data_IF_859679349857
#
_entry.id   IF_859679349857
#
_cell.length_a   1.000
_cell.length_b   1.000
_cell.length_c   1.000
_cell.angle_alpha   90.00
_cell.angle_beta   90.00
_cell.angle_gamma   90.00
#
_symmetry.space_group_name_H-M   'P 1'
#
loop_
_entity.id
_entity.type
_entity.pdbx_description
1 polymer ?
#
# COMPACT_ATOMS: atom_id res chain seq x y z
N UNK A 1 -0.75 4.98 21.64
CA UNK A 1 -1.81 4.02 22.76
C UNK A 1 -1.45 3.93 24.42
N UNK A 2 -2.97 4.24 25.16
CA UNK A 2 -2.86 5.16 26.60
C UNK A 2 -2.76 3.48 27.07
N UNK A 3 -3.04 2.46 26.86
CA UNK A 3 -2.79 1.50 28.11
C UNK A 3 -2.29 -0.16 27.45
N UNK A 4 -1.76 -0.51 27.34
CA UNK A 4 -0.92 -1.74 26.84
C UNK A 4 -1.01 -3.01 27.62
N UNK A 5 -1.40 -3.90 27.68
CA UNK A 5 -0.87 -5.65 28.62
C UNK A 5 0.01 -6.20 28.41
N UNK A 6 1.46 -6.47 29.05
CA UNK A 6 1.87 -7.13 28.18
C UNK A 6 2.72 -8.29 29.36
N UNK A 7 2.62 -9.37 28.59
CA UNK A 7 2.62 -10.35 29.33
C UNK A 7 4.18 -10.83 29.92
N UNK A 8 4.40 -11.31 31.14
CA UNK A 8 6.05 -11.17 31.64
C UNK A 8 6.18 -12.65 31.91
N UNK A 9 5.52 -13.50 31.58
CA UNK A 9 5.97 -15.03 31.63
C UNK A 9 6.37 -15.39 30.36
N UNK A 10 7.51 -16.41 30.05
CA UNK A 10 8.32 -16.93 28.97
C UNK A 10 7.16 -18.38 28.56
N UNK A 11 6.45 -18.63 29.56
CA UNK A 11 5.59 -19.69 28.88
C UNK A 11 4.68 -19.68 28.78
N UNK A 12 3.77 -18.40 28.43
CA UNK A 12 2.64 -18.22 28.01
C UNK A 12 2.68 -17.38 26.64
N UNK A 13 1.87 -17.83 25.81
CA UNK A 13 1.81 -17.54 23.92
C UNK A 13 1.47 -16.12 24.09
N UNK A 14 1.79 -15.17 23.43
CA UNK A 14 1.65 -13.85 23.29
C UNK A 14 0.43 -13.44 22.61
N UNK A 15 0.41 -14.04 21.47
CA UNK A 15 -0.30 -14.23 20.63
C UNK A 15 -1.62 -14.78 20.71
N UNK A 16 -2.15 -16.14 21.73
CA UNK A 16 -3.07 -16.51 22.38
C UNK A 16 -3.49 -15.68 23.27
N UNK A 17 -3.18 -14.73 24.18
CA UNK A 17 -3.34 -13.76 24.98
C UNK A 17 -3.91 -12.26 24.07
N UNK A 18 -3.50 -12.29 23.26
CA UNK A 18 -3.76 -10.86 22.58
C UNK A 18 -5.55 -11.05 22.09
N UNK A 19 -5.37 -13.03 21.39
CA UNK A 19 -6.83 -13.05 21.18
C UNK A 19 -7.98 -13.03 22.26
N UNK A 20 -7.96 -12.94 23.59
CA UNK A 20 -8.73 -12.70 24.24
C UNK A 20 -8.95 -11.39 24.92
N UNK A 21 -8.17 -10.28 24.54
CA UNK A 21 -8.26 -8.70 24.79
C UNK A 21 -9.34 -8.78 23.73
N UNK A 22 -10.45 -7.34 24.68
CA UNK A 22 -10.16 -6.80 25.32
C UNK A 22 -10.30 -6.32 26.93
N UNK A 23 -9.92 -5.97 27.64
CA UNK A 23 -10.04 -5.59 29.24
C UNK A 23 -10.95 -4.51 28.82
N UNK A 24 -11.53 -4.20 29.94
CA UNK A 24 -11.73 -2.94 30.38
C UNK A 24 -10.77 -2.60 31.18
N UNK A 25 -10.03 -1.25 31.19
CA UNK A 25 -8.42 -0.83 31.69
C UNK A 25 -9.59 0.69 33.08
N UNK A 26 -10.40 0.92 32.84
CA UNK A 26 -10.86 1.97 33.61
C UNK A 26 -11.36 1.04 35.35
N UNK A 27 -10.35 2.08 36.06
CA UNK A 27 -10.42 1.47 37.45
C UNK A 27 -8.87 0.74 37.99
N UNK A 28 -7.95 0.05 36.37
CA UNK A 28 -6.82 0.05 37.17
C UNK A 28 -6.23 0.40 38.38
N UNK A 29 -5.79 -0.54 39.07
CA UNK A 29 -4.78 -0.19 40.50
C UNK A 29 -4.03 -0.98 39.98
N UNK A 30 -2.63 -0.43 41.17
CA UNK A 30 -1.44 -1.48 41.21
C UNK A 30 -1.50 -2.43 41.48
N UNK A 31 -0.55 -3.08 40.99
CA UNK A 31 -0.37 -4.42 42.36
C UNK A 31 -0.15 -4.23 42.87
N UNK A 32 -0.85 -5.21 44.20
CA UNK A 32 -0.52 -5.45 45.65
C UNK A 32 0.02 -6.97 46.08
N UNK A 33 0.92 -7.17 46.30
CA UNK A 33 1.26 -8.92 46.83
C UNK A 33 0.86 -9.30 48.18
N UNK A 34 -0.06 -8.18 48.43
CA UNK A 34 -1.53 -8.75 49.26
C UNK A 34 -2.00 -9.65 48.32
N UNK A 35 -2.60 -9.43 47.70
CA UNK A 35 -3.39 -10.36 46.49
C UNK A 35 -3.17 -11.77 45.99
N UNK A 36 -1.62 -12.34 46.48
CA UNK A 36 -1.06 -13.37 45.96
C UNK A 36 -0.48 -14.14 47.19
N UNK A 37 -0.64 -13.54 48.81
CA UNK A 37 -0.51 -13.90 49.62
C UNK A 37 -0.98 -15.27 50.28
N UNK A 38 -0.06 -16.47 50.54
CA UNK A 38 -0.66 -17.61 50.41
C UNK A 38 -0.48 -18.72 49.28
N UNK A 39 -0.93 -17.54 48.05
CA UNK A 39 -1.15 -18.21 46.72
C UNK A 39 0.26 -18.79 45.56
N UNK A 40 0.35 -20.33 45.38
CA UNK A 40 1.16 -20.33 44.32
C UNK A 40 1.46 -19.07 42.93
N UNK A 41 2.19 -18.50 43.02
CA UNK A 41 2.38 -17.56 42.09
C UNK A 41 3.82 -17.70 41.00
N UNK A 42 3.91 -17.31 40.31
CA UNK A 42 5.41 -17.11 39.13
C UNK A 42 5.11 -16.00 38.63
N UNK A 43 6.48 -15.21 39.61
CA UNK A 43 6.98 -13.84 39.32
C UNK A 43 7.44 -14.24 37.97
N UNK A 44 7.47 -13.16 37.01
CA UNK A 44 8.14 -12.59 35.72
C UNK A 44 9.40 -13.30 35.77
N UNK A 45 9.30 -13.98 34.35
CA UNK A 45 11.05 -14.64 34.17
C UNK A 45 11.48 -13.99 33.13
N UNK A 46 11.15 -13.04 32.28
CA UNK A 46 11.61 -12.60 31.31
C UNK A 46 12.72 -11.48 31.71
N UNK A 47 13.43 -11.28 30.66
CA UNK A 47 14.70 -9.52 31.02
C UNK A 47 13.93 -8.73 30.50
N UNK A 48 14.15 -7.47 31.22
CA UNK A 48 14.35 -6.24 30.79
C UNK A 48 14.33 -5.79 29.19
N UNK A 49 15.19 -6.71 28.64
CA UNK A 49 15.68 -6.46 27.00
C UNK A 49 14.07 -6.85 27.07
N UNK A 50 14.08 -8.37 26.58
CA UNK A 50 12.61 -9.28 26.19
C UNK A 50 11.25 -8.35 26.71
N UNK A 51 11.07 -8.07 27.43
CA UNK A 51 9.80 -6.77 28.07
C UNK A 51 9.91 -5.70 27.22
N UNK A 52 10.81 -4.98 27.14
CA UNK A 52 11.33 -3.72 25.94
C UNK A 52 10.64 -4.05 24.72
N UNK A 53 11.26 -5.35 24.12
CA UNK A 53 10.88 -6.03 22.89
C UNK A 53 9.21 -6.32 22.84
N UNK A 54 8.99 -7.21 23.51
CA UNK A 54 7.36 -7.58 23.74
C UNK A 54 6.04 -6.15 23.65
N UNK A 55 6.62 -5.02 24.67
CA UNK A 55 6.18 -3.91 24.68
C UNK A 55 5.98 -3.22 23.46
N UNK A 56 7.29 -3.08 22.62
CA UNK A 56 7.49 -2.49 21.20
C UNK A 56 6.39 -3.23 20.43
N UNK A 57 6.58 -4.22 20.02
CA UNK A 57 5.85 -5.68 18.99
C UNK A 57 4.20 -5.01 19.72
N UNK A 58 4.02 -5.29 20.33
CA UNK A 58 2.47 -4.76 20.99
C UNK A 58 1.93 -3.32 20.37
N UNK A 59 2.77 -2.89 20.48
CA UNK A 59 2.66 -0.94 19.82
C UNK A 59 2.34 -1.16 18.15
N UNK A 60 3.49 -1.57 17.83
CA UNK A 60 3.61 -1.77 16.39
C UNK A 60 2.27 -2.32 15.85
N UNK A 61 1.92 -3.28 16.69
CA UNK A 61 0.75 -4.55 16.03
C UNK A 61 -0.58 -3.38 16.18
N UNK A 62 -0.69 -3.06 17.28
CA UNK A 62 -1.61 -2.02 17.22
C UNK A 62 -1.97 -0.69 16.10
N UNK A 63 -0.33 -0.27 16.03
CA UNK A 63 -0.57 0.93 15.26
C UNK A 63 -0.76 0.40 13.52
N UNK A 64 0.03 -1.20 13.71
CA UNK A 64 -0.51 -1.17 12.03
C UNK A 64 -1.24 -1.13 11.36
N UNK A 65 -2.64 -1.56 11.52
CA UNK A 65 -3.85 -1.30 10.83
C UNK A 65 -4.04 -0.13 10.45
N UNK A 66 -3.62 0.98 11.09
CA UNK A 66 -3.93 2.33 11.06
C UNK A 66 -2.95 2.41 9.97
N UNK A 67 -1.66 2.29 10.25
CA UNK A 67 -0.44 3.05 9.87
C UNK A 67 -0.79 2.48 7.85
N UNK A 68 -0.79 1.37 7.78
CA UNK A 68 -1.42 0.63 6.51
C UNK A 68 -2.48 0.60 6.01
N UNK A 69 -3.44 1.43 6.73
CA UNK A 69 -4.86 2.27 5.96
C UNK A 69 -4.10 3.65 5.71
N UNK A 70 -3.46 4.12 6.47
CA UNK A 70 -3.03 5.80 6.00
C UNK A 70 -2.10 5.78 5.20
N UNK A 71 -0.68 4.64 4.78
CA UNK A 71 -0.15 4.94 4.00
C UNK A 71 -0.49 4.10 2.77
N UNK A 72 -1.49 3.53 2.07
CA UNK A 72 -2.04 2.57 1.79
C UNK A 72 -1.87 1.42 0.73
N UNK A 73 -0.94 0.90 1.52
CA UNK A 73 0.19 -0.18 1.69
C UNK A 73 0.55 -1.22 3.00
N UNK A 74 0.32 -2.75 2.49
CA UNK A 74 0.62 -3.84 3.77
C UNK A 74 2.46 -3.63 3.42
N UNK A 75 3.07 -3.25 2.82
CA UNK A 75 4.27 -3.61 3.17
C UNK A 75 4.95 -1.83 4.16
N UNK A 76 4.56 -1.85 4.99
CA UNK A 76 4.79 -1.26 5.89
C UNK A 76 5.29 -2.10 7.39
N UNK A 77 6.80 -1.27 7.54
CA UNK A 77 7.32 -1.62 9.03
C UNK A 77 7.16 -0.40 9.93
N UNK A 78 6.72 -0.50 11.09
CA UNK A 78 7.29 0.32 11.96
C UNK A 78 7.91 -0.03 13.02
N UNK A 79 8.86 0.63 13.60
CA UNK A 79 9.68 0.56 14.47
C UNK A 79 9.17 1.33 15.88
N UNK A 80 8.85 1.21 17.02
CA UNK A 80 8.13 1.63 18.23
C UNK A 80 8.96 1.44 19.04
N UNK A 81 9.53 2.69 19.46
CA UNK A 81 10.10 3.14 20.76
C UNK A 81 9.22 3.51 22.36
N UNK A 82 9.83 2.80 23.05
CA UNK A 82 8.60 2.59 24.53
C UNK A 82 9.20 3.71 25.85
N UNK A 83 10.43 4.52 25.06
CA UNK A 83 11.32 5.28 26.18
C UNK A 83 10.62 6.25 27.41
N UNK A 84 9.69 6.41 26.44
CA UNK A 84 8.40 7.38 27.95
C UNK A 84 7.46 7.00 28.17
N UNK A 85 7.34 6.18 28.45
CA UNK A 85 6.09 4.84 29.02
C UNK A 85 6.34 4.53 30.13
N UNK A 86 5.16 4.86 30.91
CA UNK A 86 5.23 4.00 32.25
C UNK A 86 4.86 3.09 32.60
N UNK A 87 5.63 2.06 32.97
CA UNK A 87 5.46 0.99 33.40
C UNK A 87 4.34 0.69 34.79
N UNK A 88 3.71 0.02 34.73
CA UNK A 88 2.65 -0.18 35.98
C UNK A 88 2.66 -2.11 36.52
N UNK A 89 2.75 -2.99 37.18
CA UNK A 89 2.49 -4.13 37.38
C UNK A 89 0.95 -4.26 37.94
N UNK A 90 0.16 -4.66 37.26
CA UNK A 90 -1.21 -5.10 37.39
C UNK A 90 -1.60 -6.24 36.90
N UNK A 91 -2.60 -6.69 38.03
CA UNK A 91 -3.45 -7.86 38.22
C UNK A 91 -4.50 -8.32 37.16
N UNK A 92 -4.91 -8.84 36.33
CA UNK A 92 -5.98 -9.19 35.51
C UNK A 92 -6.60 -10.24 35.53
N UNK A 93 -7.94 -10.53 35.59
CA UNK A 93 -8.58 -11.93 35.54
C UNK A 93 -8.48 -12.71 34.10
N UNK A 94 -7.47 -13.95 34.33
CA UNK A 94 -7.55 -14.56 33.13
C UNK A 94 -7.63 -16.00 33.49
N UNK A 95 -8.34 -16.78 32.73
CA UNK A 95 -8.00 -18.12 32.79
C UNK A 95 -7.15 -18.77 31.59
N UNK A 96 -5.90 -19.40 31.89
CA UNK A 96 -5.62 -20.37 30.98
C UNK A 96 -5.23 -21.77 31.02
N UNK A 97 -6.02 -22.21 30.11
CA UNK A 97 -6.02 -23.75 29.96
C UNK A 97 -4.99 -24.47 28.97
N UNK A 98 -4.49 -25.16 29.46
CA UNK A 98 -3.40 -25.96 28.49
C UNK A 98 -3.49 -27.33 28.62
N UNK A 99 -3.75 -28.44 27.80
CA UNK A 99 -3.45 -29.78 28.15
C UNK A 99 -2.80 -30.28 26.48
N UNK A 100 -1.72 -30.34 26.77
CA UNK A 100 -0.58 -30.54 25.72
C UNK A 100 -0.31 -29.68 24.28
N UNK A 101 -0.62 -29.57 23.44
CA UNK A 101 -0.28 -28.88 22.63
C UNK A 101 -1.64 -27.65 22.49
N UNK A 102 -2.79 -28.18 22.72
CA UNK A 102 -3.97 -27.29 22.79
C UNK A 102 -4.15 -26.46 23.94
N UNK A 103 -4.04 -24.93 23.80
CA UNK A 103 -3.97 -23.91 25.10
C UNK A 103 -5.05 -23.20 24.54
N UNK A 104 -5.76 -22.68 25.27
CA UNK A 104 -7.09 -21.37 25.43
C UNK A 104 -6.62 -20.57 26.21
N UNK A 105 -7.00 -19.27 26.21
CA UNK A 105 -6.91 -18.00 26.98
C UNK A 105 -8.55 -17.59 27.16
N UNK A 106 -9.07 -17.60 28.32
CA UNK A 106 -10.23 -16.99 28.31
C UNK A 106 -10.29 -15.69 29.17
N UNK A 107 -10.97 -14.77 28.59
CA UNK A 107 -10.45 -13.01 29.84
C UNK A 107 -11.60 -13.30 31.02
N UNK A 108 -11.12 -13.39 31.78
CA UNK A 108 -12.38 -13.45 33.35
C UNK A 108 -13.09 -12.49 33.37
N UNK A 109 -13.17 -10.84 32.76
CA UNK A 109 -13.89 -10.52 33.06
C UNK A 109 -15.14 -10.55 31.75
N UNK A 110 -14.88 -10.62 30.24
CA UNK A 110 -15.10 -10.22 29.54
C UNK A 110 -15.67 -11.42 28.51
N UNK A 111 -15.14 -12.91 28.87
CA UNK A 111 -15.59 -13.95 28.74
C UNK A 111 -14.99 -14.56 27.52
N UNK A 112 -14.78 -13.21 26.89
CA UNK A 112 -14.01 -13.77 25.30
C UNK A 112 -12.80 -14.77 25.52
N UNK A 113 -13.02 -15.89 24.95
CA UNK A 113 -12.24 -16.74 24.25
C UNK A 113 -11.59 -17.10 23.14
N UNK A 114 -9.81 -17.51 23.13
CA UNK A 114 -9.14 -17.21 22.36
C UNK A 114 -8.37 -18.97 22.41
N UNK A 115 -8.29 -19.59 21.09
CA UNK A 115 -7.63 -21.22 21.33
C UNK A 115 -7.07 -20.86 20.32
N UNK A 116 -5.83 -21.68 20.59
CA UNK A 116 -4.52 -21.71 19.26
C UNK A 116 -5.06 -23.21 18.36
N UNK A 117 -4.77 -23.14 17.44
CA UNK A 117 -4.89 -24.25 16.73
C UNK A 117 -3.60 -25.16 16.87
N UNK A 118 -4.17 -26.30 16.47
CA UNK A 118 -3.45 -27.67 16.59
C UNK A 118 -2.46 -27.91 15.48
N UNK A 119 -3.14 -27.43 13.75
CA UNK A 119 -2.38 -27.56 13.10
C UNK A 119 -1.69 -26.32 12.41
N UNK A 120 -0.09 -26.47 11.56
CA UNK A 120 0.34 -25.06 11.34
C UNK A 120 -0.48 -25.05 10.50
N UNK A 121 -0.51 -23.62 9.84
CA UNK A 121 -0.72 -23.16 8.40
C UNK A 121 0.90 -22.53 7.79
N UNK A 122 0.54 -22.73 6.66
CA UNK A 122 1.69 -22.12 6.02
C UNK A 122 0.78 -21.02 4.91
N UNK A 123 1.36 -20.14 5.17
CA UNK A 123 1.16 -19.05 4.18
C UNK A 123 2.45 -19.06 2.86
N UNK A 124 2.07 -18.88 1.95
CA UNK A 124 3.39 -18.64 0.69
C UNK A 124 3.24 -17.83 0.03
N UNK A 125 4.22 -16.88 0.69
CA UNK A 125 4.60 -15.38 -0.33
C UNK A 125 5.48 -15.53 -1.78
N UNK A 126 4.84 -14.93 -3.13
CA UNK A 126 5.03 -14.86 -4.05
C UNK A 126 6.27 -14.13 -4.20
N UNK A 127 7.48 -14.70 -4.66
CA UNK A 127 8.93 -13.80 -5.22
C UNK A 127 8.34 -12.92 -6.22
N UNK A 128 9.43 -11.79 -5.78
CA UNK A 128 9.30 -10.39 -7.26
C UNK A 128 9.32 -11.00 -8.71
N UNK A 129 10.28 -11.92 -9.16
CA UNK A 129 10.25 -12.36 -10.07
C UNK A 129 9.29 -13.02 -10.75
N UNK A 130 8.55 -13.81 -9.88
CA UNK A 130 7.76 -14.35 -10.18
C UNK A 130 5.96 -13.77 -10.62
N UNK A 131 6.15 -12.64 -9.93
CA UNK A 131 5.01 -11.29 -10.21
C UNK A 131 5.38 -10.92 -11.22
N UNK A 132 6.43 -10.21 -11.93
CA UNK A 132 7.06 -9.86 -12.91
C UNK A 132 6.75 -10.74 -14.03
N UNK A 133 7.21 -12.22 -14.01
CA UNK A 133 6.47 -13.16 -14.88
C UNK A 133 5.30 -12.89 -15.27
N UNK A 134 4.45 -12.81 -13.97
CA UNK A 134 2.27 -13.60 -14.37
C UNK A 134 2.00 -11.75 -15.27
N UNK A 135 3.04 -10.71 -14.60
CA UNK A 135 2.45 -9.30 -15.03
C UNK A 135 2.88 -9.17 -16.63
N UNK A 136 3.93 -9.74 -17.06
CA UNK A 136 4.72 -9.92 -18.53
C UNK A 136 3.87 -10.51 -19.29
N UNK A 137 3.12 -11.66 -18.31
CA UNK A 137 2.28 -12.54 -19.32
C UNK A 137 0.52 -11.96 -19.82
N UNK A 138 0.37 -11.10 -18.53
CA UNK A 138 -0.78 -10.35 -18.73
C UNK A 138 -0.92 -8.92 -19.76
N UNK A 139 0.31 -8.22 -19.56
CA UNK A 139 0.90 -7.61 -20.68
C UNK A 139 0.77 -7.69 -22.45
N UNK A 140 1.41 -9.00 -22.40
CA UNK A 140 1.44 -9.56 -23.23
C UNK A 140 0.20 -10.11 -24.40
N UNK A 141 -0.33 -11.09 -23.10
CA UNK A 141 -1.95 -11.50 -23.81
C UNK A 141 -2.82 -9.75 -23.95
N UNK A 142 -2.84 -9.05 -23.64
CA UNK A 142 -3.98 -7.63 -23.97
C UNK A 142 -3.15 -7.38 -25.09
N UNK A 143 -1.58 -7.48 -25.13
CA UNK A 143 -1.20 -6.76 -26.42
C UNK A 143 -2.10 -7.55 -27.89
N UNK A 144 -1.77 -8.83 -27.77
CA UNK A 144 -2.41 -10.00 -28.25
C UNK A 144 -3.72 -9.76 -28.85
N UNK A 145 -4.56 -9.45 -27.88
CA UNK A 145 -5.65 -9.51 -27.82
C UNK A 145 -6.14 -7.98 -28.59
N UNK A 146 -5.71 -6.80 -28.38
CA UNK A 146 -5.49 -5.76 -28.92
C UNK A 146 -5.47 -5.75 -30.67
N UNK A 147 -4.31 -6.61 -30.76
CA UNK A 147 -3.52 -6.94 -32.53
C UNK A 147 -4.92 -7.82 -32.94
N UNK A 148 -5.63 -8.53 -32.62
CA UNK A 148 -6.52 -9.27 -32.93
C UNK A 148 -8.05 -8.83 -32.81
N UNK A 149 -8.04 -7.68 -32.05
CA UNK A 149 -9.53 -6.72 -32.40
C UNK A 149 -9.56 -5.80 -33.39
N UNK A 150 -8.18 -5.33 -33.80
CA UNK A 150 -7.75 -4.61 -34.62
C UNK A 150 -7.14 -5.19 -36.08
N UNK A 151 -8.06 -6.18 -36.37
CA UNK A 151 -8.41 -7.21 -37.87
C UNK A 151 -6.78 -7.97 -38.56
N UNK A 152 -5.85 -7.85 -37.75
CA UNK A 152 -3.98 -8.33 -37.89
C UNK A 152 -3.97 -9.98 -37.93
N UNK A 153 -3.70 -10.45 -39.14
CA UNK A 153 -3.21 -12.07 -39.05
C UNK A 153 -2.84 -12.71 -37.74
N UNK A 154 -3.33 -14.15 -37.30
CA UNK A 154 -3.18 -14.41 -35.78
C UNK A 154 -1.13 -14.90 -36.13
N UNK A 155 -0.59 -15.08 -37.71
CA UNK A 155 0.62 -15.20 -37.31
C UNK A 155 1.17 -14.03 -37.01
N UNK A 156 1.07 -12.73 -37.77
CA UNK A 156 1.89 -11.50 -37.67
C UNK A 156 1.17 -10.64 -36.52
N UNK A 157 0.06 -10.99 -35.71
CA UNK A 157 0.28 -11.01 -34.31
C UNK A 157 0.95 -11.74 -32.96
N UNK A 158 1.04 -12.77 -33.45
CA UNK A 158 1.86 -13.91 -32.69
C UNK A 158 3.49 -13.12 -32.82
N UNK A 159 3.63 -13.11 -33.76
CA UNK A 159 5.45 -12.76 -34.11
C UNK A 159 5.75 -11.14 -33.72
N UNK A 160 4.66 -10.34 -33.62
CA UNK A 160 4.49 -8.61 -32.80
C UNK A 160 4.62 -8.90 -31.42
N UNK A 161 3.77 -9.83 -30.74
CA UNK A 161 3.50 -9.97 -29.86
C UNK A 161 4.50 -10.15 -28.90
N UNK A 162 5.06 -11.48 -30.02
CA UNK A 162 6.79 -12.01 -29.21
C UNK A 162 7.74 -11.26 -28.98
N UNK A 163 7.93 -10.37 -30.11
CA UNK A 163 8.81 -8.82 -29.75
C UNK A 163 8.64 -8.24 -29.02
N UNK A 164 7.02 -7.48 -28.41
CA UNK A 164 6.95 -6.76 -27.81
C UNK A 164 6.77 -7.17 -26.15
N UNK A 165 6.62 -8.60 -26.40
CA UNK A 165 6.58 -9.15 -24.82
C UNK A 165 7.85 -9.70 -24.13
N UNK A 166 9.08 -9.88 -25.26
CA UNK A 166 10.33 -9.76 -25.09
C UNK A 166 10.54 -8.20 -24.06
N UNK A 167 10.27 -7.19 -24.92
CA UNK A 167 10.85 -6.25 -24.17
C UNK A 167 10.32 -5.89 -23.24
N UNK A 168 8.60 -6.21 -23.23
CA UNK A 168 8.12 -6.41 -21.63
C UNK A 168 8.32 -6.77 -20.77
N UNK A 169 9.54 -7.57 -20.91
CA UNK A 169 9.59 -8.92 -19.60
C UNK A 169 11.05 -7.96 -19.38
N UNK A 170 11.99 -7.51 -20.15
CA UNK A 170 13.04 -6.98 -19.72
C UNK A 170 13.03 -5.32 -18.51
N UNK A 171 11.73 -5.10 -19.12
CA UNK A 171 10.98 -3.65 -18.61
C UNK A 171 11.02 -3.98 -17.30
N UNK A 172 9.53 -4.72 -16.90
CA UNK A 172 8.71 -4.91 -15.69
C UNK A 172 9.63 -5.66 -15.27
N UNK A 173 10.63 -6.58 -15.44
CA UNK A 173 11.93 -7.56 -14.35
C UNK A 173 12.21 -6.08 -13.90
N UNK A 174 13.24 -5.04 -14.44
CA UNK A 174 13.85 -4.11 -13.79
C UNK A 174 12.77 -3.20 -13.06
N UNK A 175 11.79 -2.60 -13.55
CA UNK A 175 10.68 -1.97 -12.37
C UNK A 175 10.23 -3.17 -11.05
N UNK A 176 10.00 -4.55 -11.26
CA UNK A 176 10.25 -5.14 -10.00
C UNK A 176 11.51 -5.69 -9.41
N UNK A 177 12.80 -5.34 -10.47
CA UNK A 177 13.83 -5.86 -9.42
C UNK A 177 14.26 -4.22 -8.24
N UNK A 178 13.95 -3.42 -8.71
CA UNK A 178 13.81 -2.23 -7.60
C UNK A 178 12.55 -2.10 -6.30
N UNK A 179 11.94 -2.70 -6.68
CA UNK A 179 10.74 -3.35 -5.31
C UNK A 179 11.86 -3.78 -4.31
N UNK A 180 10.96 -4.05 -3.20
CA UNK A 180 11.65 -5.09 -1.88
C UNK A 180 11.61 -6.24 -2.21
N UNK A 181 12.51 -6.82 -2.60
CA UNK A 181 13.19 -8.23 -3.08
C UNK A 181 12.90 -9.80 -2.23
N UNK A 182 11.09 -9.87 -2.26
CA UNK A 182 10.38 -10.80 -1.03
C UNK A 182 11.19 -11.96 -1.90
N UNK A 183 12.23 -12.73 -0.87
CA UNK A 183 12.20 -14.06 -1.38
C UNK A 183 10.92 -14.91 -0.82
N UNK A 184 10.89 -16.40 -1.82
CA UNK A 184 9.99 -17.05 -1.39
C UNK A 184 9.76 -17.77 0.26
N UNK A 185 9.16 -17.15 0.90
CA UNK A 185 8.74 -16.97 2.25
C UNK A 185 7.57 -18.49 2.63
N UNK A 186 7.83 -19.09 3.58
CA UNK A 186 6.55 -19.71 3.89
C UNK A 186 6.62 -19.38 5.19
N UNK A 187 5.86 -18.60 5.67
CA UNK A 187 5.61 -18.84 6.98
C UNK A 187 4.59 -19.57 7.84
N UNK A 188 5.06 -20.50 8.26
CA UNK A 188 4.60 -21.16 9.69
C UNK A 188 4.19 -20.70 10.28
N UNK A 189 2.75 -20.59 10.76
CA UNK A 189 1.55 -20.20 12.11
C UNK A 189 0.81 -21.03 12.71
N UNK A 190 0.20 -21.08 13.82
CA UNK A 190 -0.99 -21.80 14.25
C UNK A 190 -1.94 -20.62 14.34
N UNK A 191 -2.79 -20.96 13.39
CA UNK A 191 -3.98 -20.03 13.56
C UNK A 191 -4.46 -19.69 14.95
N UNK A 192 -5.08 -18.67 15.46
CA UNK A 192 -6.00 -18.69 16.45
C UNK A 192 -7.37 -17.93 16.41
N UNK A 193 -8.18 -18.64 17.01
CA UNK A 193 -9.98 -18.70 17.14
C UNK A 193 -10.08 -18.03 18.10
N UNK A 194 -10.97 -16.73 17.14
CA UNK A 194 -11.17 -16.30 19.26
C UNK A 194 -12.85 -16.01 18.58
N UNK A 195 -13.67 -16.01 19.98
CA UNK A 195 -15.29 -16.27 20.45
C UNK A 195 -15.79 -15.16 19.69
N UNK A 196 -15.11 -14.32 18.67
CA UNK A 196 -15.76 -12.64 18.24
C UNK A 196 -15.41 -11.94 19.12
N UNK A 197 -16.17 -10.66 18.08
CA UNK A 197 -16.07 -9.21 18.80
C UNK A 197 -17.40 -9.47 20.16
N UNK A 198 -18.17 -10.16 20.27
CA UNK A 198 -19.01 -9.88 21.69
C UNK A 198 -18.33 -10.35 22.75
N UNK A 199 -18.54 -9.49 23.94
CA UNK A 199 -18.38 -9.60 25.36
C UNK A 199 -19.51 -9.79 26.40
N UNK A 200 -19.46 -10.58 26.92
CA UNK A 200 -20.45 -11.14 28.31
C UNK A 200 -19.87 -10.69 29.63
N UNK A 201 -20.63 -10.16 30.29
CA UNK A 201 -20.75 -9.75 31.43
C UNK A 201 -21.88 -10.65 32.81
N UNK A 202 -21.25 -11.05 34.11
CA UNK A 202 -22.24 -11.63 34.84
C UNK A 202 -23.13 -10.50 35.69
N UNK A 203 -24.35 -10.78 35.74
CA UNK A 203 -24.93 -9.89 36.80
C UNK A 203 -26.13 -10.97 37.15
N UNK A 204 -26.02 -11.29 38.86
CA UNK A 204 -27.18 -11.70 39.34
C UNK A 204 -27.11 -13.70 38.95
N UNK A 205 -25.46 -13.95 38.57
CA UNK A 205 -25.18 -15.32 38.06
C UNK A 205 -25.72 -16.02 36.74
N UNK A 206 -26.40 -15.15 36.37
CA UNK A 206 -26.85 -15.10 34.66
C UNK A 206 -25.59 -14.30 33.50
N UNK A 207 -25.13 -15.09 32.48
CA UNK A 207 -24.59 -14.53 31.83
C UNK A 207 -25.13 -13.72 30.65
N UNK A 208 -24.78 -12.18 30.69
CA UNK A 208 -25.66 -11.48 29.81
C UNK A 208 -24.83 -10.91 28.40
N UNK A 209 -25.06 -10.35 27.65
CA UNK A 209 -24.07 -9.87 26.74
C UNK A 209 -24.56 -8.68 26.98
N UNK A 210 -22.83 -7.81 26.55
CA UNK A 210 -22.83 -6.56 26.92
C UNK A 210 -23.30 -5.75 25.33
N UNK A 211 -24.21 -4.98 25.97
CA UNK A 211 -24.81 -3.95 24.92
C UNK A 211 -23.70 -3.50 24.02
N UNK A 212 -22.60 -2.96 24.84
CA UNK A 212 -21.46 -1.98 23.74
C UNK A 212 -20.45 -3.08 23.97
N UNK A 213 -19.68 -3.16 22.82
CA UNK A 213 -18.66 -3.98 23.00
C UNK A 213 -17.17 -3.14 23.04
N UNK A 214 -16.66 -3.84 23.91
CA UNK A 214 -15.56 -2.96 24.42
C UNK A 214 -14.54 -3.32 23.57
N UNK A 215 -14.01 -1.90 23.36
CA UNK A 215 -12.86 -1.88 22.26
C UNK A 215 -11.20 -1.26 22.96
N UNK A 216 -10.15 -1.28 22.15
CA UNK A 216 -8.90 -1.07 23.02
C UNK A 216 -8.81 0.08 22.85
N UNK A 217 -8.32 0.88 23.32
CA UNK A 217 -8.05 2.60 23.76
C UNK A 217 -7.21 2.51 22.69
N UNK A 218 -6.98 2.80 21.89
CA UNK A 218 -6.06 3.00 20.59
C UNK A 218 -6.23 4.80 20.33
N UNK A 219 -5.63 5.23 20.60
CA UNK A 219 -5.26 7.39 20.16
C UNK A 219 -4.93 6.86 18.44
N UNK A 220 -5.48 7.37 17.50
CA UNK A 220 -5.42 7.24 16.70
C UNK A 220 -3.37 7.49 16.01
N UNK A 221 -2.88 7.25 15.10
CA UNK A 221 -1.59 7.68 15.26
C UNK A 221 -1.04 8.99 14.03
N UNK A 222 -0.80 10.38 14.77
CA UNK A 222 -0.30 11.29 13.91
C UNK A 222 0.92 11.21 13.41
N UNK A 223 0.96 11.98 11.54
CA UNK A 223 2.07 11.60 11.18
C UNK A 223 2.23 13.18 11.13
N UNK A 224 3.75 13.26 11.00
CA UNK A 224 4.76 14.17 11.22
C UNK A 224 5.08 14.45 9.71
N UNK A 225 5.17 15.77 9.09
CA UNK A 225 6.21 16.19 7.77
C UNK A 225 6.99 17.13 8.26
N UNK A 226 8.08 17.66 7.58
CA UNK A 226 8.80 18.86 7.33
C UNK A 226 7.63 19.76 6.47
N UNK A 227 7.01 20.58 6.73
CA UNK A 227 7.03 21.66 5.77
C UNK A 227 7.50 23.22 6.41
N UNK A 228 8.12 24.24 5.57
CA UNK A 228 8.72 25.20 5.41
C UNK A 228 9.57 25.37 7.10
N UNK A 229 10.65 24.08 7.33
CA UNK A 229 11.28 23.58 8.61
C UNK A 229 10.54 23.38 9.20
N UNK A 230 9.47 23.50 9.12
CA UNK A 230 8.50 22.65 10.21
C UNK A 230 7.70 21.59 10.67
N UNK A 231 7.97 20.97 11.44
CA UNK A 231 6.70 19.15 11.72
C UNK A 231 5.71 19.96 11.92
N UNK A 232 4.73 19.54 11.11
CA UNK A 232 3.81 19.99 11.09
C UNK A 232 2.76 18.59 10.66
N UNK A 233 1.28 18.48 11.59
CA UNK A 233 0.83 16.68 11.63
C UNK A 233 -0.17 17.07 10.17
N UNK A 234 0.05 15.96 9.43
CA UNK A 234 -0.44 15.69 8.11
C UNK A 234 -1.07 14.74 8.07
N UNK A 235 -2.41 14.18 6.99
CA UNK A 235 -2.61 13.24 6.57
C UNK A 235 -2.55 13.26 5.39
N UNK A 236 -1.47 12.08 4.65
CA UNK A 236 -1.27 11.82 3.59
C UNK A 236 -2.10 11.29 2.59
N UNK A 237 -2.13 11.04 1.20
CA UNK A 237 -3.20 10.22 0.00
C UNK A 237 -2.26 9.84 -0.82
N UNK A 238 -2.17 8.58 -1.12
CA UNK A 238 -1.79 8.28 -2.17
C UNK A 238 -2.07 7.98 -3.38
N UNK A 239 -3.17 7.50 -3.43
CA UNK A 239 -4.29 7.24 -4.44
C UNK A 239 -5.23 8.36 -4.48
N UNK A 240 -6.01 8.78 -5.85
CA UNK A 240 -6.84 9.23 -5.44
C UNK A 240 -7.60 9.23 -6.87
N UNK A 241 -8.69 9.09 -7.09
CA UNK A 241 -9.55 8.86 -8.38
C UNK A 241 -9.29 9.62 -9.09
N UNK A 242 -9.22 11.29 -8.95
CA UNK A 242 -8.39 12.13 -9.82
C UNK A 242 -6.87 12.30 -10.61
N UNK A 243 -5.81 11.10 -9.62
CA UNK A 243 -5.01 11.29 -9.96
C UNK A 243 -4.94 9.99 -11.12
N UNK A 244 -5.47 8.42 -10.42
CA UNK A 244 -5.75 7.73 -11.19
C UNK A 244 -6.87 8.14 -12.89
N UNK A 245 -7.80 8.54 -12.85
CA UNK A 245 -8.38 9.24 -13.95
C UNK A 245 -7.53 9.93 -14.71
N UNK A 246 -6.42 11.31 -13.93
CA UNK A 246 -5.99 11.93 -14.30
C UNK A 246 -4.52 11.25 -15.80
N UNK A 247 -4.20 10.43 -14.89
CA UNK A 247 -2.83 9.14 -15.20
C UNK A 247 -3.68 8.36 -16.74
N UNK A 248 -4.55 7.82 -16.46
CA UNK A 248 -5.16 7.03 -17.68
C UNK A 248 -5.47 7.87 -18.52
N UNK A 249 -5.74 9.45 -18.41
CA UNK A 249 -6.10 10.16 -19.20
C UNK A 249 -4.68 11.02 -20.08
N UNK A 250 -3.92 10.72 -19.63
CA UNK A 250 -2.65 11.49 -20.14
C UNK A 250 -2.12 9.89 -20.97
N UNK A 251 -2.43 8.99 -20.16
CA UNK A 251 -1.89 7.74 -20.71
C UNK A 251 -2.83 7.37 -22.52
N UNK A 252 -4.15 7.51 -22.39
CA UNK A 252 -5.02 7.54 -23.67
C UNK A 252 -4.71 8.54 -24.34
N UNK A 253 -4.64 10.06 -24.38
CA UNK A 253 -4.22 10.72 -25.06
C UNK A 253 -2.79 10.66 -25.54
N UNK A 254 -1.93 10.47 -24.92
CA UNK A 254 -0.50 9.96 -25.51
C UNK A 254 -0.35 9.05 -26.43
N UNK A 255 -1.45 7.65 -26.09
CA UNK A 255 -1.18 6.80 -27.00
C UNK A 255 -1.89 6.65 -28.63
N UNK A 256 -2.93 8.24 -28.49
CA UNK A 256 -4.62 8.29 -29.50
C UNK A 256 -3.56 9.85 -29.91
N UNK A 257 -2.76 10.41 -29.65
CA UNK A 257 -2.74 11.60 -30.03
C UNK A 257 -2.47 12.33 -31.31
N UNK A 258 -1.86 11.66 -32.11
CA UNK A 258 -1.91 11.98 -33.81
C UNK A 258 -3.70 11.48 -34.29
N UNK A 259 -3.70 10.28 -33.96
CA UNK A 259 -5.56 10.62 -33.99
C UNK A 259 -6.52 11.22 -33.84
N UNK A 260 -6.10 11.49 -32.49
CA UNK A 260 -7.33 13.06 -31.68
C UNK A 260 -6.92 13.98 -32.62
N UNK A 261 -5.88 14.29 -32.95
CA UNK A 261 -5.24 15.57 -34.02
C UNK A 261 -5.99 15.65 -34.86
N UNK A 262 -5.92 14.48 -35.68
CA UNK A 262 -6.61 14.11 -37.30
C UNK A 262 -7.89 13.85 -37.46
N UNK A 263 -8.52 13.76 -36.20
CA UNK A 263 -10.13 13.46 -35.93
C UNK A 263 -10.98 14.99 -36.69
N UNK A 264 -10.46 15.93 -36.15
CA UNK A 264 -11.16 16.93 -36.50
C UNK A 264 -11.12 17.61 -38.02
N UNK A 265 -9.82 16.92 -38.27
CA UNK A 265 -9.05 17.15 -40.04
C UNK A 265 -9.93 16.32 -40.46
N UNK A 266 -10.36 15.19 -40.27
CA UNK A 266 -11.41 14.52 -41.15
C UNK A 266 -13.01 14.92 -41.35
N UNK A 267 -13.32 15.95 -40.44
CA UNK A 267 -14.93 16.26 -40.22
C UNK A 267 -15.43 15.39 -39.40
N UNK A 268 -14.30 14.58 -38.29
CA UNK A 268 -15.25 14.42 -37.56
C UNK A 268 -16.10 12.41 -37.88
N UNK A 269 -15.12 12.23 -39.25
CA UNK A 269 -16.16 11.00 -40.00
C UNK A 269 -14.55 10.34 -39.62
N UNK A 270 -15.46 9.05 -39.06
CA UNK A 270 -14.50 7.87 -38.02
C UNK A 270 -13.60 7.00 -39.49
N UNK A 271 -14.60 6.62 -40.25
CA UNK A 271 -14.43 6.06 -41.80
C UNK A 271 -13.07 6.32 -42.88
N UNK A 272 -13.05 7.47 -42.67
CA UNK A 272 -12.12 8.23 -43.50
C UNK A 272 -10.46 8.45 -42.44
N UNK A 273 -10.43 7.80 -41.31
CA UNK A 273 -9.04 7.66 -40.67
C UNK A 273 -8.13 6.51 -41.18
N UNK A 274 -6.91 6.86 -41.25
CA UNK A 274 -6.23 5.72 -41.71
C UNK A 274 -5.01 5.93 -40.28
N UNK A 275 -5.55 4.68 -39.66
CA UNK A 275 -4.97 3.96 -38.78
C UNK A 275 -3.51 3.96 -39.07
N UNK A 276 -3.17 3.64 -40.22
CA UNK A 276 -1.70 2.83 -40.80
C UNK A 276 -1.09 4.47 -40.65
N UNK A 277 -1.39 5.58 -40.95
CA UNK A 277 -0.68 6.56 -40.88
C UNK A 277 -0.14 7.31 -39.86
N UNK A 278 -0.40 6.44 -38.36
CA UNK A 278 0.02 6.62 -37.56
C UNK A 278 0.70 5.72 -37.14
N UNK A 279 1.51 4.85 -37.84
CA UNK A 279 2.22 3.04 -37.46
C UNK A 279 3.09 3.59 -36.84
N UNK A 280 3.49 4.92 -37.11
CA UNK A 280 5.63 5.04 -36.00
C UNK A 280 5.10 5.71 -35.18
N UNK A 281 3.98 6.63 -34.94
CA UNK A 281 3.51 6.44 -33.26
C UNK A 281 3.41 5.95 -32.41
N UNK A 282 2.45 4.54 -32.97
CA UNK A 282 2.02 3.55 -32.23
C UNK A 282 3.11 2.63 -31.80
N UNK A 283 4.84 2.68 -32.82
CA UNK A 283 5.45 1.82 -32.64
C UNK A 283 6.48 2.64 -31.41
N UNK A 284 6.18 3.96 -30.77
CA UNK A 284 6.82 4.50 -29.63
C UNK A 284 5.79 4.31 -28.81
N UNK A 285 4.88 4.29 -28.89
CA UNK A 285 3.88 4.72 -27.57
C UNK A 285 3.34 3.33 -27.17
N UNK A 286 2.92 2.65 -27.98
CA UNK A 286 2.76 1.32 -27.49
C UNK A 286 3.54 0.96 -26.43
N UNK A 287 5.08 0.48 -26.43
CA UNK A 287 6.34 0.43 -25.13
C UNK A 287 6.12 1.23 -24.26
N UNK A 288 6.01 3.11 -24.59
CA UNK A 288 6.32 3.98 -23.53
C UNK A 288 5.12 3.84 -22.76
N UNK A 289 3.76 4.10 -23.40
CA UNK A 289 3.10 3.83 -22.23
C UNK A 289 2.50 3.05 -20.74
N UNK A 290 2.71 2.06 -21.44
CA UNK A 290 2.68 0.95 -20.19
C UNK A 290 3.90 0.89 -19.09
N UNK A 291 5.13 1.70 -19.63
CA UNK A 291 6.22 1.67 -18.88
C UNK A 291 5.96 2.91 -17.49
N UNK A 292 5.55 4.08 -18.49
CA UNK A 292 5.08 5.00 -18.02
C UNK A 292 3.92 5.10 -16.95
N UNK A 293 3.15 3.75 -16.92
CA UNK A 293 1.52 3.67 -16.45
C UNK A 293 2.32 2.67 -14.75
N UNK A 294 3.60 1.99 -15.34
CA UNK A 294 4.12 1.49 -14.05
C UNK A 294 4.65 1.86 -12.92
N UNK A 295 5.55 3.10 -14.35
CA UNK A 295 6.54 3.98 -12.82
C UNK A 295 5.83 5.12 -12.48
N UNK A 296 4.92 5.12 -13.01
CA UNK A 296 3.68 6.85 -11.95
C UNK A 296 2.97 5.37 -10.93
N UNK A 297 2.37 4.64 -11.54
CA UNK A 297 1.32 3.67 -10.63
C UNK A 297 2.45 3.38 -9.51
N UNK A 298 3.71 2.74 -9.34
CA UNK A 298 4.67 2.00 -8.55
C UNK A 298 5.48 3.27 -7.56
N UNK A 299 6.24 4.28 -8.30
CA UNK A 299 6.99 5.15 -7.94
C UNK A 299 6.15 6.47 -7.49
N UNK A 300 5.72 6.96 -8.11
CA UNK A 300 5.34 8.60 -8.66
C UNK A 300 4.17 8.48 -7.80
N UNK A 301 3.60 7.18 -7.51
CA UNK A 301 2.15 7.52 -6.45
C UNK A 301 2.74 7.20 -5.03
N UNK A 302 3.88 6.64 -4.69
CA UNK A 302 4.20 6.93 -3.20
C UNK A 302 5.13 8.06 -2.61
N UNK A 303 6.08 8.20 -4.11
CA UNK A 303 7.03 9.24 -3.71
C UNK A 303 6.76 10.31 -3.78
N UNK A 304 5.72 10.51 -4.21
CA UNK A 304 4.84 12.07 -3.83
C UNK A 304 3.47 12.14 -3.68
N UNK A 305 3.17 11.67 -2.53
CA UNK A 305 1.44 11.98 -1.84
C UNK A 305 1.36 13.30 -1.65
N UNK A 306 0.26 13.28 -2.30
CA UNK A 306 -0.86 14.74 -1.72
C UNK A 306 -0.79 14.70 0.05
N UNK A 307 -0.17 15.81 0.29
CA UNK A 307 -0.02 16.07 1.84
C UNK A 307 -1.37 17.19 2.02
N UNK A 308 -2.01 16.84 2.69
CA UNK A 308 -3.28 17.08 3.90
C UNK A 308 -2.62 17.89 5.09
N UNK A 309 -2.04 19.49 5.12
CA UNK A 309 -1.88 19.82 6.85
C UNK A 309 -3.53 19.84 7.53
N UNK A 310 -3.11 19.29 8.65
CA UNK A 310 -4.25 19.19 9.51
C UNK A 310 -4.09 20.76 10.40
N UNK A 311 -5.17 21.74 10.55
CA UNK A 311 -5.01 22.47 11.25
C UNK A 311 -5.48 22.26 12.97
N UNK A 312 -5.52 23.12 13.94
CA UNK A 312 -5.73 22.98 15.19
C UNK A 312 -7.75 22.64 15.19
N UNK A 313 -8.01 23.12 14.26
CA UNK A 313 -9.69 22.96 14.14
C UNK A 313 -9.90 21.72 13.28
N UNK A 314 -9.29 20.61 12.74
CA UNK A 314 -9.42 19.85 12.02
C UNK A 314 -9.81 19.98 10.73
N UNK A 315 -9.83 21.05 10.35
CA UNK A 315 -9.99 21.58 8.89
C UNK A 315 -8.50 20.76 8.19
N UNK A 316 -8.68 20.58 7.10
CA UNK A 316 -7.66 19.57 6.15
C UNK A 316 -7.64 20.45 4.82
N UNK A 317 -5.93 21.08 4.76
CA UNK A 317 -6.02 22.00 3.58
C UNK A 317 -4.81 20.81 3.01
N UNK A 318 -5.26 20.90 1.53
CA UNK A 318 -4.40 20.65 0.85
C UNK A 318 -2.78 21.72 0.60
N UNK A 319 -1.70 20.96 1.12
CA UNK A 319 -0.38 21.51 1.19
C UNK A 319 0.13 21.52 -0.50
N UNK A 320 0.10 22.48 -1.26
CA UNK A 320 0.91 22.78 -2.42
C UNK A 320 2.18 23.48 -2.64
N UNK A 321 3.61 22.92 -2.46
CA UNK A 321 4.42 23.95 -2.70
C UNK A 321 4.05 24.74 -3.90
N UNK A 322 4.67 25.91 -3.81
CA UNK A 322 4.31 27.50 -4.66
C UNK A 322 5.96 26.94 -6.08
N UNK A 323 5.14 26.54 -6.42
CA UNK A 323 6.30 26.89 -8.10
C UNK A 323 6.60 28.35 -8.17
N UNK A 324 8.00 28.45 -7.81
CA UNK A 324 8.09 29.43 -8.38
C UNK A 324 8.12 29.97 -9.73
N UNK A 325 7.66 31.06 -10.52
CA UNK A 325 7.28 31.51 -11.83
C UNK A 325 8.22 31.27 -12.35
N UNK A 326 9.67 32.05 -11.80
CA UNK A 326 10.51 31.97 -12.04
C UNK A 326 11.36 30.64 -12.91
N UNK A 327 10.74 29.24 -12.70
CA UNK A 327 11.69 28.41 -12.72
C UNK A 327 10.88 27.42 -14.38
N UNK A 328 9.38 28.27 -14.10
CA UNK A 328 8.63 27.90 -15.37
C UNK A 328 9.26 28.37 -16.25
N UNK A 329 9.29 29.81 -16.41
CA UNK A 329 10.06 31.11 -17.61
C UNK A 329 11.34 30.33 -17.87
N UNK A 330 11.95 29.92 -17.16
CA UNK A 330 13.28 29.08 -17.40
C UNK A 330 13.20 27.61 -18.45
N UNK A 331 12.22 27.34 -18.18
CA UNK A 331 12.25 26.06 -18.94
C UNK A 331 11.73 26.10 -19.84
N UNK A 332 10.90 27.02 -20.17
CA UNK A 332 9.91 27.79 -21.46
C UNK A 332 10.83 27.89 -22.32
N UNK A 333 11.96 29.14 -21.86
CA UNK A 333 12.85 29.82 -22.53
C UNK A 333 14.28 28.38 -22.97
N UNK A 334 14.92 27.57 -22.09
CA UNK A 334 15.10 26.64 -22.59
C UNK A 334 14.43 25.64 -23.79
N UNK A 335 13.41 25.32 -23.78
CA UNK A 335 12.57 24.47 -24.94
C UNK A 335 12.79 25.28 -26.06
N UNK A 336 12.69 26.62 -25.63
CA UNK A 336 12.75 27.44 -27.11
C UNK A 336 14.16 27.64 -27.67
N UNK A 337 15.05 27.70 -26.58
CA UNK A 337 16.13 27.47 -27.44
C UNK A 337 16.95 26.20 -27.75
N UNK A 338 16.29 25.16 -27.60
CA UNK A 338 16.34 23.88 -28.37
C UNK A 338 15.48 24.16 -29.76
N UNK A 339 14.64 24.89 -29.99
CA UNK A 339 14.30 25.06 -31.57
C UNK A 339 15.28 25.48 -32.17
N UNK A 340 16.22 26.68 -32.25
CA UNK A 340 17.09 27.69 -32.61
C UNK A 340 18.16 26.50 -32.44
N UNK A 341 19.10 25.94 -31.59
CA UNK A 341 20.36 25.56 -31.41
C UNK A 341 20.85 24.38 -32.30
N UNK A 342 21.47 24.56 -33.59
CA UNK A 342 22.18 23.23 -33.86
C UNK A 342 23.04 22.71 -32.48
N UNK A 343 23.49 21.25 -32.97
CA UNK A 343 22.39 20.32 -33.93
C UNK A 343 21.00 19.98 -33.03
N UNK A 344 20.50 20.41 -31.61
CA UNK A 344 19.56 19.94 -31.38
C UNK A 344 18.12 20.44 -32.30
N UNK A 345 18.00 21.86 -32.46
CA UNK A 345 17.02 22.19 -33.11
C UNK A 345 16.91 21.06 -34.61
N UNK A 346 17.44 20.73 -35.25
CA UNK A 346 17.02 19.53 -36.42
C UNK A 346 16.47 18.39 -36.10
N UNK A 347 16.78 17.68 -34.44
CA UNK A 347 15.42 16.78 -34.14
C UNK A 347 14.48 17.32 -33.51
N UNK A 348 14.45 18.51 -32.98
CA UNK A 348 12.94 18.55 -32.46
C UNK A 348 12.03 19.24 -33.94
N UNK A 349 12.95 20.01 -34.94
CA UNK A 349 12.00 20.12 -36.41
C UNK A 349 11.49 18.98 -37.02
N UNK A 350 12.58 17.90 -37.07
CA UNK A 350 12.29 16.53 -37.55
C UNK A 350 11.34 16.13 -36.79
N UNK A 351 11.26 15.64 -35.60
CA UNK A 351 10.22 14.84 -34.54
C UNK A 351 8.80 16.15 -35.12
N UNK A 352 8.74 17.27 -35.21
CA UNK A 352 7.30 18.38 -35.53
C UNK A 352 7.00 17.84 -36.45
N UNK A 353 8.32 17.65 -37.75
CA UNK A 353 7.66 17.88 -39.34
C UNK A 353 7.24 16.05 -39.53
N UNK A 354 7.80 15.54 -38.82
CA UNK A 354 7.05 13.75 -38.61
C UNK A 354 6.41 13.78 -37.99
N UNK A 355 5.73 14.10 -37.09
CA UNK A 355 4.23 14.51 -36.24
C UNK A 355 3.08 15.31 -37.10
N UNK A 356 3.42 16.23 -38.00
CA UNK A 356 2.55 16.75 -38.87
C UNK A 356 2.23 15.84 -40.22
N UNK A 357 3.39 14.98 -40.44
CA UNK A 357 3.07 14.20 -41.30
C UNK A 357 2.33 13.09 -40.76
N UNK A 358 2.49 12.45 -39.58
CA UNK A 358 1.64 11.27 -39.74
C UNK A 358 0.23 11.46 -39.18
N UNK A 359 -0.50 12.86 -38.41
CA UNK A 359 -1.40 13.31 -39.02
C UNK A 359 -2.37 13.39 -39.97
N UNK A 360 -1.47 14.52 -41.23
CA UNK A 360 -1.70 14.19 -42.27
C UNK A 360 -2.66 12.69 -43.03
N UNK A 361 -1.29 11.85 -42.64
CA UNK A 361 -1.60 10.36 -43.51
C UNK A 361 -2.92 10.21 -42.84
N UNK A 362 -2.85 10.08 -41.00
CA UNK A 362 -3.96 9.32 -40.46
C UNK A 362 -5.49 10.44 -40.76
N UNK A 363 -5.55 11.60 -41.31
CA UNK A 363 -6.66 12.07 -41.74
C UNK A 363 -6.95 12.09 -43.08
N UNK A 364 -6.04 10.69 -44.07
CA UNK A 364 -6.29 10.46 -45.08
C UNK A 364 -5.76 11.49 -46.08
N UNK A 365 -4.51 11.68 -45.90
CA UNK A 365 -4.27 12.88 -47.34
C UNK A 365 -3.03 12.02 -47.74
N UNK A 366 -3.50 10.65 -48.23
CA UNK A 366 -3.15 10.18 -48.79
C UNK A 366 -3.58 9.52 -50.51
#
# INVERSE_FOLDING_TARGET
>A
MEDALINCSGQLDNLLLDGMEPFDMDGLTEFDFGYVAGQRVKIPDINEKELNKRACQEVEECYTPAVRKTMETKAVRIEASISSAVELPVLVPVYYICKGDLMAAVNGQTGKVSVRALKESHYYFLPWWLKALISTLLLTAAVYGAFRLFGMNAGSSLFMTGVLGFFYLIVVFCVYSDTTRNSFAVEAGREIFTSGKETFHRERGKLLRNESILKRKIVPPVFFFPIDGKDRPVTMKFTTPTRILRMFLLAFITLFLPVIVAFPLTGFDVSKLNLAGSAVWFCIAVPVVPIYILKFGMVELHEHPWIYTVSENGRKKRYRKKLEIKDIGCWILTGLKYLFVPPACLAVWFGIISFIVMVYLTAGGG
#
